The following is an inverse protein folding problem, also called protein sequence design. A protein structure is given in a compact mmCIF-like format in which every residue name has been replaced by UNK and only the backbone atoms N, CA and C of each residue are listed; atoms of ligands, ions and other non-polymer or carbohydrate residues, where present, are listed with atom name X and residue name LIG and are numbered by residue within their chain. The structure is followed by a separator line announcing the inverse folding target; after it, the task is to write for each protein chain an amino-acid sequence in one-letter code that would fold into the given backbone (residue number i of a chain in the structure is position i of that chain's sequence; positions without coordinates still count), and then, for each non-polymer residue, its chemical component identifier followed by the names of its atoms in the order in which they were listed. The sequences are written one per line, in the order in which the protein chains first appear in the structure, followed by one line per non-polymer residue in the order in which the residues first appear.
data_IF_467502072048
#
_entry.id   IF_467502072048
#
_cell.length_a   1.000
_cell.length_b   1.000
_cell.length_c   1.000
_cell.angle_alpha   90.00
_cell.angle_beta   90.00
_cell.angle_gamma   90.00
#
_symmetry.space_group_name_H-M   'P 1'
#
loop_
_entity.id
_entity.type
_entity.pdbx_description
1 polymer ?
#
# COMPACT_ATOMS: atom_id res chain seq x y z
N UNK A 1 74.59 7.02 33.22
CA UNK A 1 73.05 7.82 32.23
C UNK A 1 72.69 6.56 31.35
N UNK A 2 71.70 6.08 31.29
CA UNK A 2 71.14 4.86 29.96
C UNK A 2 69.94 6.32 29.54
N UNK A 3 70.04 6.49 28.92
CA UNK A 3 68.67 7.37 27.82
C UNK A 3 67.64 6.37 27.19
N UNK A 4 66.68 6.41 27.80
CA UNK A 4 65.33 6.10 27.26
C UNK A 4 64.86 6.81 26.32
N UNK A 5 64.90 6.25 25.00
CA UNK A 5 64.20 6.47 23.52
C UNK A 5 62.57 6.34 23.95
N UNK A 6 62.09 7.84 23.45
CA UNK A 6 60.49 7.48 23.46
C UNK A 6 59.78 6.82 22.47
N UNK A 7 59.40 5.61 22.80
CA UNK A 7 58.48 4.47 21.90
C UNK A 7 57.02 5.56 21.40
N UNK A 8 57.01 5.99 20.27
CA UNK A 8 56.58 6.41 19.13
C UNK A 8 55.31 5.35 19.26
N UNK A 9 54.28 5.34 19.90
CA UNK A 9 53.09 4.96 19.69
C UNK A 9 52.62 5.35 18.46
N UNK A 10 52.58 4.97 17.07
CA UNK A 10 51.56 5.07 16.13
C UNK A 10 49.84 4.51 16.53
N UNK A 11 49.54 5.66 16.97
CA UNK A 11 47.71 5.45 16.72
C UNK A 11 47.71 4.90 15.57
N UNK A 12 46.78 3.93 15.70
CA UNK A 12 45.96 3.21 14.72
C UNK A 12 44.82 4.17 13.69
N UNK A 13 45.21 4.61 12.20
CA UNK A 13 44.34 5.48 11.67
C UNK A 13 43.46 4.50 11.68
N UNK A 14 42.51 5.33 12.15
CA UNK A 14 40.98 4.94 11.77
C UNK A 14 40.46 4.47 9.99
N UNK A 15 40.59 3.83 9.74
CA UNK A 15 39.67 3.88 8.57
C UNK A 15 38.20 4.35 8.68
N UNK A 16 37.72 5.38 7.69
CA UNK A 16 37.03 5.33 7.67
C UNK A 16 35.68 4.98 6.97
N UNK A 17 34.89 4.69 7.36
CA UNK A 17 33.79 3.93 6.70
C UNK A 17 33.26 4.46 5.00
N UNK A 18 34.14 5.46 5.17
CA UNK A 18 33.52 6.02 3.49
C UNK A 18 34.59 5.32 2.56
N UNK A 19 35.91 4.67 3.17
CA UNK A 19 37.17 4.33 2.38
C UNK A 19 36.50 2.90 1.90
N UNK A 20 35.38 2.39 2.10
CA UNK A 20 34.74 1.21 1.69
C UNK A 20 34.01 0.98 1.19
N UNK A 21 33.19 2.20 0.39
CA UNK A 21 32.89 3.26 -0.60
C UNK A 21 33.30 3.07 -1.23
N UNK A 22 32.90 2.61 -2.92
CA UNK A 22 32.83 3.35 -4.54
C UNK A 22 31.64 4.15 -4.97
N UNK A 23 32.51 4.92 -5.19
CA UNK A 23 31.68 6.14 -5.80
C UNK A 23 31.27 5.91 -7.31
N UNK A 24 30.26 5.38 -8.18
CA UNK A 24 29.77 4.54 -9.64
C UNK A 24 30.64 5.76 -10.50
N UNK A 25 30.91 6.57 -10.17
CA UNK A 25 31.35 7.34 -11.31
C UNK A 25 33.29 7.45 -11.26
N UNK A 26 33.71 6.89 -10.37
CA UNK A 26 34.99 6.40 -10.16
C UNK A 26 34.95 5.01 -10.27
N UNK A 27 34.65 4.33 -10.65
CA UNK A 27 34.45 2.89 -10.83
C UNK A 27 35.29 2.53 -11.87
N UNK A 28 35.90 1.49 -11.66
CA UNK A 28 36.93 1.25 -12.71
C UNK A 28 36.72 -0.88 -12.72
N UNK A 29 36.51 -1.14 -13.82
CA UNK A 29 36.07 -2.46 -13.74
C UNK A 29 37.51 -3.74 -13.64
N UNK A 30 38.50 -2.83 -13.82
CA UNK A 30 39.42 -4.13 -14.22
C UNK A 30 40.35 -4.41 -12.92
N UNK A 31 39.61 -3.33 -11.58
CA UNK A 31 40.26 -3.66 -10.39
C UNK A 31 39.38 -4.84 -9.71
N UNK A 32 38.46 -5.11 -10.35
CA UNK A 32 37.57 -6.61 -9.94
C UNK A 32 38.38 -7.78 -10.12
N UNK A 33 37.98 -8.56 -9.04
CA UNK A 33 38.78 -9.71 -8.76
C UNK A 33 37.61 -10.75 -8.54
N UNK A 34 37.65 -11.91 -8.57
CA UNK A 34 36.81 -13.12 -8.06
C UNK A 34 37.62 -13.75 -7.02
N UNK A 35 36.76 -14.19 -6.25
CA UNK A 35 37.41 -15.44 -4.88
C UNK A 35 37.08 -16.87 -5.53
N UNK A 36 37.60 -18.04 -5.03
CA UNK A 36 37.35 -19.33 -5.76
C UNK A 36 36.04 -19.35 -5.53
N UNK A 37 35.74 -19.97 -6.12
CA UNK A 37 33.95 -20.88 -6.17
C UNK A 37 33.74 -22.07 -5.68
N UNK A 38 33.13 -22.02 -4.91
CA UNK A 38 32.66 -22.90 -3.82
C UNK A 38 31.25 -23.89 -3.63
N UNK A 39 31.25 -24.49 -3.54
CA UNK A 39 29.89 -25.38 -3.44
C UNK A 39 29.33 -25.07 -2.38
N UNK A 40 27.94 -24.94 -2.24
CA UNK A 40 27.13 -24.25 -0.80
C UNK A 40 26.94 -25.25 0.03
N UNK A 41 26.38 -25.06 1.30
CA UNK A 41 26.43 -26.01 2.30
C UNK A 41 25.29 -26.70 2.08
N UNK A 42 23.90 -26.25 1.22
CA UNK A 42 22.82 -27.52 0.67
C UNK A 42 23.29 -28.00 -0.20
N UNK A 43 24.63 -28.11 -0.97
CA UNK A 43 24.89 -28.82 -2.19
C UNK A 43 23.85 -28.68 -3.64
N UNK A 44 23.28 -27.76 -3.84
CA UNK A 44 22.25 -27.30 -4.88
C UNK A 44 23.34 -26.43 -5.70
N UNK A 45 24.28 -25.92 -5.56
CA UNK A 45 24.91 -24.74 -5.98
C UNK A 45 26.11 -24.64 -5.75
N UNK A 46 26.57 -23.60 -5.87
CA UNK A 46 28.14 -23.30 -5.84
C UNK A 46 28.16 -21.11 -5.82
N UNK A 47 29.28 -20.45 -5.05
CA UNK A 47 29.04 -19.51 -4.99
C UNK A 47 30.51 -18.60 -4.88
N UNK A 48 30.65 -17.94 -5.17
CA UNK A 48 32.13 -16.95 -5.65
C UNK A 48 31.79 -15.48 -5.05
N UNK A 49 32.96 -14.93 -4.18
CA UNK A 49 32.96 -13.84 -4.31
C UNK A 49 33.38 -12.41 -5.37
N UNK A 50 32.59 -11.71 -5.50
CA UNK A 50 33.60 -10.74 -6.47
C UNK A 50 34.35 -9.59 -5.14
N UNK A 51 35.22 -9.00 -5.58
CA UNK A 51 35.91 -8.20 -4.72
C UNK A 51 36.52 -6.82 -5.41
N UNK A 52 36.46 -5.92 -5.37
CA UNK A 52 36.92 -4.50 -5.57
C UNK A 52 38.85 -4.03 -4.79
N UNK A 53 39.27 -3.48 -5.14
CA UNK A 53 40.31 -3.84 -4.35
C UNK A 53 40.73 -4.56 -3.54
N UNK A 54 40.31 -5.95 -3.35
CA UNK A 54 40.54 -6.94 -1.90
C UNK A 54 39.33 -6.53 -0.85
N UNK A 55 38.50 -5.90 -1.39
CA UNK A 55 37.32 -5.55 -0.51
C UNK A 55 35.98 -6.19 -1.63
N UNK A 56 34.72 -6.38 -0.18
CA UNK A 56 33.31 -6.43 -1.45
C UNK A 56 33.05 -5.20 -1.88
N UNK A 57 32.78 -5.55 -3.07
CA UNK A 57 32.20 -4.20 -4.23
C UNK A 57 30.85 -3.95 -3.74
N UNK A 58 31.35 -2.81 -2.85
CA UNK A 58 30.21 -1.40 -2.38
C UNK A 58 30.06 0.13 -3.55
N UNK A 59 28.96 -0.44 -3.73
CA UNK A 59 28.68 1.15 -5.40
C UNK A 59 28.12 1.91 -4.53
N UNK A 60 27.97 3.21 -4.04
CA UNK A 60 26.94 4.34 -4.34
C UNK A 60 26.31 5.13 -5.70
N UNK A 61 25.01 4.96 -5.31
CA UNK A 61 24.80 5.94 -6.91
C UNK A 61 23.93 6.70 -6.55
N UNK A 62 23.59 8.19 -7.34
CA UNK A 62 23.39 9.06 -7.62
C UNK A 62 21.79 9.09 -7.09
N UNK A 63 20.93 10.06 -6.54
CA UNK A 63 19.45 10.22 -6.55
C UNK A 63 19.16 10.15 -8.02
N UNK A 64 18.22 9.43 -8.01
CA UNK A 64 17.68 8.86 -9.15
C UNK A 64 16.00 7.98 -8.58
N UNK A 65 15.47 8.01 -9.86
CA UNK A 65 13.96 7.29 -10.02
C UNK A 65 14.31 5.63 -9.49
N UNK A 66 13.09 5.21 -8.66
CA UNK A 66 12.88 4.08 -8.60
C UNK A 66 11.11 3.54 -8.43
N UNK A 67 10.98 2.51 -9.25
CA UNK A 67 9.42 1.96 -9.38
C UNK A 67 9.22 1.49 -7.87
N UNK A 68 10.11 1.87 -6.90
CA UNK A 68 9.52 1.33 -5.10
C UNK A 68 9.91 -0.31 -4.59
N UNK A 69 9.89 -0.58 -3.45
CA UNK A 69 10.04 -1.54 -3.40
C UNK A 69 8.82 -2.68 -3.13
N UNK A 70 9.12 -3.86 -3.63
CA UNK A 70 8.40 -4.80 -3.90
C UNK A 70 8.34 -6.28 -3.05
N UNK A 71 7.34 -6.85 -2.50
CA UNK A 71 7.18 -8.12 -2.11
C UNK A 71 6.53 -8.71 -2.68
N UNK A 72 7.36 -10.18 -3.18
CA UNK A 72 7.08 -11.58 -4.10
C UNK A 72 7.00 -12.37 -3.29
N UNK A 73 5.65 -13.31 -2.78
CA UNK A 73 5.94 -14.48 -2.14
C UNK A 73 5.97 -15.76 -3.05
N UNK A 74 6.34 -16.60 -2.72
CA UNK A 74 6.43 -17.91 -3.54
C UNK A 74 5.35 -18.93 -3.24
N UNK A 75 4.55 -19.00 -3.96
CA UNK A 75 3.38 -19.84 -3.65
C UNK A 75 3.62 -21.17 -3.73
N UNK A 76 4.66 -21.66 -3.96
CA UNK A 76 4.95 -22.86 -3.28
C UNK A 76 5.78 -23.19 -1.37
N UNK A 77 6.63 -22.07 -1.71
CA UNK A 77 7.46 -22.90 -0.40
C UNK A 77 6.13 -21.43 0.74
N UNK A 78 5.61 -20.54 0.52
CA UNK A 78 5.45 -19.38 1.18
C UNK A 78 6.77 -18.41 1.67
N UNK A 79 7.51 -18.55 1.23
CA UNK A 79 8.88 -17.78 1.48
C UNK A 79 8.49 -16.18 0.46
N UNK A 80 8.49 -15.30 1.59
CA UNK A 80 9.09 -13.84 1.13
C UNK A 80 10.15 -13.57 0.47
N UNK A 81 9.96 -12.99 -0.42
CA UNK A 81 11.18 -11.90 -1.40
C UNK A 81 11.24 -10.62 -1.38
N UNK A 82 12.31 -9.88 -1.28
CA UNK A 82 11.75 -8.18 -1.03
C UNK A 82 12.98 -7.40 -2.11
N UNK A 83 12.34 -6.93 -3.20
CA UNK A 83 13.54 -5.93 -4.02
C UNK A 83 12.97 -4.71 -4.56
N UNK A 84 14.30 -3.61 -4.53
CA UNK A 84 13.87 -2.74 -5.61
C UNK A 84 14.12 -2.87 -6.53
N UNK A 85 13.71 -2.07 -7.48
CA UNK A 85 13.98 -1.83 -9.06
C UNK A 85 14.74 -1.06 -9.28
N UNK A 86 15.71 -0.53 -10.01
CA UNK A 86 16.51 0.63 -10.38
C UNK A 86 16.46 1.17 -11.85
N UNK A 87 15.68 1.97 -12.43
CA UNK A 87 15.97 1.69 -13.85
C UNK A 87 17.20 2.57 -13.92
N UNK A 88 17.76 2.39 -15.12
CA UNK A 88 18.89 2.93 -15.37
C UNK A 88 19.03 3.59 -16.76
N UNK A 89 18.95 4.49 -16.98
CA UNK A 89 18.77 5.36 -18.67
C UNK A 89 20.29 5.58 -19.57
N UNK A 90 20.14 4.86 -20.70
CA UNK A 90 21.61 4.93 -21.44
C UNK A 90 21.43 6.27 -22.36
N UNK A 91 22.00 7.09 -21.19
CA UNK A 91 21.81 8.81 -21.71
C UNK A 91 22.67 9.46 -20.84
N UNK A 92 23.66 9.89 -21.51
CA UNK A 92 24.67 10.70 -20.82
C UNK A 92 23.98 11.91 -20.20
N UNK A 93 22.74 12.44 -20.43
CA UNK A 93 22.46 13.86 -19.67
C UNK A 93 21.80 12.88 -18.27
N UNK A 94 21.38 11.98 -18.31
CA UNK A 94 20.75 11.44 -17.53
C UNK A 94 21.65 11.41 -16.31
N UNK A 95 21.16 11.50 -14.50
CA UNK A 95 21.82 10.87 -13.50
C UNK A 95 22.48 8.98 -13.06
N UNK A 96 21.51 8.38 -13.93
CA UNK A 96 21.43 7.16 -13.78
C UNK A 96 22.54 6.80 -14.56
N UNK A 97 23.00 7.60 -15.66
CA UNK A 97 23.97 6.75 -16.77
C UNK A 97 25.20 6.28 -16.12
N UNK A 98 26.18 6.72 -15.07
CA UNK A 98 27.11 6.61 -14.38
C UNK A 98 27.09 5.05 -13.70
N UNK A 99 25.47 4.85 -13.37
CA UNK A 99 25.28 3.40 -12.94
C UNK A 99 25.15 2.51 -14.00
N UNK A 100 24.31 2.58 -15.19
CA UNK A 100 24.04 2.03 -16.15
C UNK A 100 25.38 1.50 -16.91
N UNK A 101 27.15 2.47 -17.01
CA UNK A 101 27.85 1.94 -17.82
C UNK A 101 28.64 1.17 -16.76
N UNK A 102 28.63 1.31 -15.45
CA UNK A 102 29.19 0.33 -14.47
C UNK A 102 28.68 -0.92 -14.24
N UNK A 103 27.19 -0.76 -14.47
CA UNK A 103 26.73 -2.38 -14.65
C UNK A 103 26.80 -3.36 -15.40
N UNK A 104 27.04 -2.20 -16.86
CA UNK A 104 27.12 -2.93 -18.00
C UNK A 104 28.26 -3.57 -18.45
N UNK A 105 29.26 -2.44 -17.33
CA UNK A 105 30.90 -2.72 -17.94
C UNK A 105 30.81 -4.48 -16.73
N UNK A 106 30.22 -4.36 -15.70
CA UNK A 106 30.32 -5.47 -14.75
C UNK A 106 30.26 -6.71 -15.25
N UNK A 107 28.89 -6.40 -16.09
CA UNK A 107 27.82 -7.77 -16.91
C UNK A 107 29.27 -7.98 -17.86
N UNK A 108 30.12 -7.65 -18.71
CA UNK A 108 30.53 -8.11 -19.95
C UNK A 108 31.86 -8.52 -19.28
N UNK A 109 32.65 -8.27 -18.13
CA UNK A 109 33.58 -8.67 -17.83
C UNK A 109 33.59 -9.40 -17.20
N UNK A 110 32.16 -9.88 -16.41
CA UNK A 110 31.92 -11.58 -15.47
C UNK A 110 31.42 -12.72 -17.11
N UNK A 111 30.65 -11.78 -17.86
CA UNK A 111 30.84 -12.91 -19.28
C UNK A 111 32.06 -13.35 -19.76
N UNK A 112 32.75 -12.33 -20.14
CA UNK A 112 34.26 -12.89 -20.69
C UNK A 112 34.92 -13.68 -19.90
N UNK A 113 35.15 -13.32 -18.33
CA UNK A 113 35.87 -13.86 -17.50
C UNK A 113 35.23 -15.14 -17.14
N UNK A 114 33.18 -15.51 -17.52
CA UNK A 114 33.11 -16.56 -17.31
C UNK A 114 33.56 -17.67 -18.10
N UNK A 115 33.79 -16.87 -19.81
CA UNK A 115 34.26 -18.52 -20.42
C UNK A 115 35.45 -18.47 -20.09
N UNK A 116 36.82 -17.89 -20.06
CA UNK A 116 37.79 -17.78 -19.61
C UNK A 116 38.10 -19.05 -18.38
N UNK A 117 37.25 -18.63 -17.24
CA UNK A 117 37.43 -19.62 -16.10
C UNK A 117 36.62 -20.44 -16.03
N UNK A 118 35.97 -21.02 -17.60
CA UNK A 118 34.93 -21.95 -17.66
C UNK A 118 35.00 -23.03 -16.79
N UNK A 119 35.90 -24.01 -17.16
CA UNK A 119 36.24 -25.30 -16.57
C UNK A 119 36.37 -25.07 -15.11
N UNK A 120 36.69 -24.16 -14.48
CA UNK A 120 36.49 -23.97 -12.81
C UNK A 120 35.38 -23.67 -12.19
N UNK A 121 34.74 -22.64 -13.18
CA UNK A 121 33.35 -22.40 -12.32
C UNK A 121 32.19 -23.24 -12.99
N UNK A 122 32.45 -24.37 -14.25
CA UNK A 122 31.25 -25.00 -14.09
C UNK A 122 31.83 -26.53 -14.39
N UNK A 123 33.05 -26.59 -14.59
CA UNK A 123 33.31 -27.93 -14.54
C UNK A 123 33.77 -28.38 -16.08
N UNK A 124 33.18 -27.54 -16.69
CA UNK A 124 33.71 -27.32 -18.45
C UNK A 124 33.79 -26.41 -18.94
N UNK A 125 34.57 -26.97 -20.55
CA UNK A 125 34.80 -25.59 -21.33
C UNK A 125 33.15 -25.13 -21.81
N UNK A 126 33.31 -23.71 -21.87
CA UNK A 126 32.16 -22.85 -22.94
C UNK A 126 32.78 -21.82 -23.31
N UNK A 127 31.71 -21.24 -24.66
CA UNK A 127 32.24 -19.94 -25.22
C UNK A 127 31.80 -18.97 -24.48
N UNK A 128 31.99 -17.79 -25.16
CA UNK A 128 31.15 -16.68 -23.99
C UNK A 128 29.91 -16.23 -24.24
N UNK A 129 29.32 -17.37 -25.74
CA UNK A 129 27.55 -17.18 -26.15
C UNK A 129 27.17 -17.91 -25.47
N UNK A 130 27.51 -19.24 -25.22
CA UNK A 130 27.31 -19.95 -23.79
C UNK A 130 26.63 -19.58 -22.40
N UNK A 131 27.99 -19.13 -22.12
CA UNK A 131 27.73 -18.41 -20.85
C UNK A 131 26.74 -17.08 -20.96
N UNK A 132 26.69 -16.38 -21.86
CA UNK A 132 25.64 -15.23 -22.04
C UNK A 132 24.49 -15.87 -22.17
N UNK A 133 23.99 -16.81 -22.88
CA UNK A 133 22.72 -17.89 -22.62
C UNK A 133 22.51 -18.25 -21.60
N UNK A 134 23.45 -18.90 -20.32
CA UNK A 134 22.93 -19.00 -19.05
C UNK A 134 22.68 -18.00 -18.27
N UNK A 135 23.53 -17.19 -18.74
CA UNK A 135 23.53 -15.78 -17.60
C UNK A 135 22.26 -14.76 -17.02
N UNK A 136 22.10 -14.95 -16.18
CA UNK A 136 21.06 -14.06 -15.50
C UNK A 136 21.89 -12.75 -15.73
N UNK A 137 21.05 -11.49 -16.69
CA UNK A 137 21.19 -10.25 -16.89
C UNK A 137 20.95 -9.23 -15.62
N UNK A 138 22.50 -8.77 -15.62
CA UNK A 138 22.98 -7.60 -14.58
C UNK A 138 21.64 -6.02 -14.84
N UNK A 139 21.69 -6.39 -16.29
CA UNK A 139 21.21 -4.77 -16.88
C UNK A 139 19.91 -5.80 -17.57
N UNK A 140 19.05 -5.62 -16.97
CA UNK A 140 17.53 -6.04 -17.33
C UNK A 140 16.62 -5.23 -18.17
N UNK A 141 17.11 -5.46 -19.16
CA UNK A 141 15.64 -4.93 -19.94
C UNK A 141 14.38 -5.77 -20.04
N UNK A 142 13.22 -4.28 -20.39
CA UNK A 142 12.19 -4.53 -20.53
C UNK A 142 12.02 -5.71 -21.68
N UNK A 143 10.40 -7.09 -21.54
CA UNK A 143 10.35 -8.01 -22.51
C UNK A 143 9.60 -6.85 -24.07
N UNK A 144 9.83 -7.21 -24.79
CA UNK A 144 8.85 -6.55 -25.97
C UNK A 144 7.59 -6.91 -25.85
N UNK A 145 7.36 -8.43 -25.44
CA UNK A 145 5.65 -8.20 -24.98
C UNK A 145 5.58 -9.29 -24.01
N UNK A 146 4.08 -9.83 -24.01
CA UNK A 146 3.66 -10.82 -22.79
C UNK A 146 4.44 -12.55 -23.97
N UNK A 147 4.08 -12.21 -24.55
CA UNK A 147 4.22 -13.76 -25.94
C UNK A 147 5.80 -13.44 -26.49
N UNK A 148 6.69 -12.61 -26.83
CA UNK A 148 7.86 -12.67 -27.30
C UNK A 148 8.72 -11.79 -26.03
N UNK A 149 10.21 -12.84 -25.25
CA UNK A 149 10.28 -12.75 -24.53
C UNK A 149 12.12 -11.90 -24.43
N UNK A 150 11.49 -11.79 -25.85
CA UNK A 150 13.09 -11.31 -25.80
C UNK A 150 13.72 -9.46 -25.79
N UNK A 151 14.70 -9.10 -25.51
CA UNK A 151 14.84 -7.94 -24.58
C UNK A 151 14.61 -6.95 -25.32
N UNK A 152 13.73 -5.49 -25.18
CA UNK A 152 12.86 -4.28 -25.58
C UNK A 152 13.93 -3.26 -25.29
N UNK A 153 15.29 -3.17 -26.30
CA UNK A 153 16.08 -2.40 -25.87
C UNK A 153 15.74 -0.73 -26.47
N UNK A 154 14.51 -0.22 -26.76
CA UNK A 154 13.92 1.24 -26.75
C UNK A 154 13.13 1.11 -25.25
N UNK A 155 13.27 0.16 -24.27
CA UNK A 155 13.22 0.76 -22.96
C UNK A 155 14.09 0.85 -22.33
N UNK A 156 13.76 1.24 -21.07
CA UNK A 156 15.09 2.00 -20.03
C UNK A 156 15.09 0.50 -19.17
N UNK A 157 16.42 -0.27 -19.12
CA UNK A 157 16.84 -0.99 -17.91
C UNK A 157 16.32 -0.63 -16.96
N UNK A 158 17.02 -1.95 -16.21
CA UNK A 158 17.07 -1.71 -14.82
C UNK A 158 17.69 -2.84 -14.02
N UNK A 159 18.62 -2.27 -13.00
CA UNK A 159 18.83 -2.99 -12.21
C UNK A 159 18.41 -3.91 -11.08
N UNK A 160 18.40 -5.01 -10.75
CA UNK A 160 17.32 -5.36 -9.48
C UNK A 160 18.25 -5.29 -8.48
N UNK A 161 17.77 -5.43 -7.44
CA UNK A 161 18.77 -5.09 -6.08
C UNK A 161 17.34 -5.93 -4.77
N UNK A 162 18.19 -6.53 -4.08
CA UNK A 162 17.41 -7.21 -3.12
C UNK A 162 17.64 -6.31 -1.90
N UNK A 163 16.15 -6.77 -1.68
CA UNK A 163 16.44 -5.80 0.31
C UNK A 163 16.76 -7.33 1.50
N UNK A 164 17.61 -7.33 2.21
CA UNK A 164 17.78 -8.44 3.01
C UNK A 164 16.30 -8.62 3.97
N UNK A 165 16.03 -9.74 3.72
CA UNK A 165 15.11 -10.27 5.11
C UNK A 165 15.56 -11.68 5.45
N UNK A 166 15.84 -11.47 7.15
CA UNK A 166 16.18 -12.98 7.61
C UNK A 166 15.59 -12.68 8.85
N UNK A 167 15.05 -13.89 9.73
CA UNK A 167 14.79 -13.91 11.06
C UNK A 167 13.75 -13.22 10.97
N UNK A 168 12.46 -12.71 9.83
CA UNK A 168 11.92 -11.95 10.46
C UNK A 168 12.33 -10.46 10.23
N UNK A 169 13.16 -10.09 10.54
CA UNK A 169 14.11 -8.68 10.28
C UNK A 169 14.73 -8.48 8.48
N UNK A 170 14.37 -7.22 8.83
CA UNK A 170 15.15 -6.19 7.73
C UNK A 170 16.47 -5.95 7.51
N UNK A 171 17.16 -5.94 7.02
CA UNK A 171 18.70 -5.63 7.25
C UNK A 171 19.24 -4.63 6.54
N UNK A 172 18.47 -3.78 5.93
CA UNK A 172 18.49 -2.42 5.16
C UNK A 172 18.34 -0.96 6.00
N UNK A 173 19.29 -0.32 5.75
CA UNK A 173 18.82 1.47 6.77
C UNK A 173 18.24 2.33 5.91
N UNK A 174 17.04 3.21 6.23
CA UNK A 174 16.59 3.74 5.13
C UNK A 174 16.08 5.24 6.04
N UNK A 175 16.65 6.34 5.50
CA UNK A 175 17.05 7.53 5.72
C UNK A 175 15.87 8.69 4.89
N UNK A 176 15.54 9.43 5.65
CA UNK A 176 15.30 10.54 4.83
C UNK A 176 16.13 11.43 4.27
N UNK A 177 15.66 12.69 3.05
CA UNK A 177 16.58 13.57 2.61
C UNK A 177 17.86 14.45 3.37
N UNK A 178 17.18 14.41 4.89
CA UNK A 178 18.56 15.62 6.11
C UNK A 178 18.81 14.17 6.74
N UNK A 179 18.83 13.03 6.37
CA UNK A 179 19.73 11.92 7.14
C UNK A 179 19.26 11.74 8.27
N UNK A 180 18.12 11.86 8.67
CA UNK A 180 17.47 11.14 10.29
C UNK A 180 16.72 9.65 9.33
N UNK A 181 17.18 8.75 10.25
CA UNK A 181 16.71 7.42 10.09
C UNK A 181 15.16 6.71 10.10
N UNK A 182 14.62 6.55 8.81
CA UNK A 182 13.30 6.63 8.88
C UNK A 182 13.18 4.84 9.34
N UNK A 183 14.08 3.96 9.24
CA UNK A 183 14.16 2.28 9.15
C UNK A 183 15.49 2.09 9.50
N UNK A 184 15.87 1.20 10.17
CA UNK A 184 17.20 0.34 10.38
C UNK A 184 16.69 -1.00 10.95
N UNK A 185 17.75 -1.59 11.22
CA UNK A 185 18.03 -2.97 11.80
C UNK A 185 17.92 -3.00 13.22
N UNK A 186 18.02 -1.95 14.20
CA UNK A 186 17.46 -2.15 15.20
C UNK A 186 16.19 -1.33 15.74
N UNK A 187 15.68 -0.66 15.07
CA UNK A 187 14.34 -0.19 15.34
C UNK A 187 13.06 -0.51 14.49
N UNK A 188 12.97 -1.54 13.79
CA UNK A 188 11.92 -1.78 13.35
C UNK A 188 10.57 -1.22 12.91
N UNK A 189 10.76 -0.03 13.41
CA UNK A 189 9.45 0.62 13.70
C UNK A 189 8.46 1.16 12.64
N UNK A 190 8.95 0.66 11.36
CA UNK A 190 8.20 0.96 10.11
C UNK A 190 8.13 -0.19 8.84
N UNK A 191 7.70 -0.49 7.87
CA UNK A 191 7.50 -0.80 7.03
C UNK A 191 8.35 -0.51 5.80
N UNK A 192 9.83 -1.11 6.14
CA UNK A 192 10.48 -0.54 4.58
C UNK A 192 10.02 -0.71 3.62
N UNK A 193 9.44 -2.05 3.05
CA UNK A 193 8.03 -1.24 1.76
C UNK A 193 7.34 -0.50 1.70
N UNK A 194 6.59 -0.31 2.72
CA UNK A 194 5.82 1.11 2.95
C UNK A 194 6.68 2.61 2.51
N UNK A 195 7.62 2.22 3.33
CA UNK A 195 8.61 3.65 2.98
C UNK A 195 8.81 3.78 2.17
N UNK A 196 9.30 3.00 0.73
CA UNK A 196 9.34 3.51 -0.49
C UNK A 196 8.61 2.40 -1.88
N UNK A 197 7.23 3.63 -1.65
CA UNK A 197 6.33 3.36 -2.75
C UNK A 197 6.79 3.37 -3.91
N UNK A 198 5.86 2.89 -5.10
CA UNK A 198 6.25 3.60 -6.46
C UNK A 198 6.50 4.38 -6.87
N UNK A 199 7.35 5.55 -7.41
CA UNK A 199 7.79 6.90 -7.74
C UNK A 199 8.83 7.40 -7.11
N UNK A 200 9.04 6.58 -6.00
CA UNK A 200 10.22 7.07 -5.11
C UNK A 200 11.74 7.60 -5.26
N UNK A 201 12.17 8.51 -5.15
CA UNK A 201 13.35 8.88 -5.71
C UNK A 201 14.66 8.43 -4.54
N UNK A 202 15.44 7.95 -4.75
CA UNK A 202 16.58 7.11 -3.71
C UNK A 202 17.50 7.20 -4.21
N UNK A 203 19.45 8.01 -3.33
CA UNK A 203 20.50 7.38 -3.52
C UNK A 203 20.85 6.16 -2.81
N UNK A 204 21.79 5.48 -2.84
CA UNK A 204 22.05 4.60 -1.46
C UNK A 204 23.42 3.37 -2.01
N UNK A 205 23.72 2.84 -1.17
CA UNK A 205 24.57 1.60 -1.52
C UNK A 205 24.06 0.71 -1.79
N UNK A 206 24.70 -0.04 -3.12
CA UNK A 206 24.62 -1.26 -3.29
C UNK A 206 25.41 -2.44 -3.40
N UNK A 207 25.68 -3.57 -2.16
CA UNK A 207 26.55 -4.56 -2.21
C UNK A 207 26.56 -5.57 -3.69
N UNK A 208 27.26 -5.69 -4.24
CA UNK A 208 28.04 -7.20 -5.01
C UNK A 208 27.87 -8.07 -3.82
N UNK A 209 26.76 -9.31 -4.29
CA UNK A 209 26.81 -10.26 -3.21
C UNK A 209 27.25 -11.08 -4.16
N UNK A 210 28.18 -10.86 -5.08
CA UNK A 210 28.91 -12.15 -5.37
C UNK A 210 28.21 -12.95 -6.57
N UNK A 211 28.74 -14.09 -7.25
CA UNK A 211 28.39 -14.93 -8.72
C UNK A 211 27.47 -16.15 -7.51
N UNK A 212 26.73 -16.59 -8.34
CA UNK A 212 25.78 -17.39 -7.89
C UNK A 212 25.55 -18.36 -8.71
N UNK A 213 25.52 -19.89 -9.04
CA UNK A 213 25.52 -20.68 -9.68
C UNK A 213 24.75 -21.65 -9.60
N UNK A 214 23.59 -22.16 -10.50
CA UNK A 214 22.48 -23.22 -9.99
C UNK A 214 22.78 -24.34 -11.31
N UNK A 215 22.11 -25.34 -11.45
CA UNK A 215 21.97 -26.42 -12.71
C UNK A 215 21.49 -25.53 -14.03
N UNK A 216 20.87 -24.42 -13.72
CA UNK A 216 20.13 -23.90 -15.07
C UNK A 216 20.70 -22.56 -15.70
N UNK A 217 21.66 -22.41 -14.73
CA UNK A 217 22.09 -20.74 -15.02
C UNK A 217 23.39 -20.17 -13.98
N UNK A 218 23.74 -18.46 -14.29
CA UNK A 218 24.56 -18.27 -13.09
C UNK A 218 24.11 -16.78 -13.31
N UNK A 219 24.81 -15.75 -11.88
CA UNK A 219 24.35 -14.66 -12.45
C UNK A 219 25.33 -13.95 -11.15
N UNK A 220 25.21 -12.56 -10.96
CA UNK A 220 25.43 -11.96 -9.71
C UNK A 220 24.33 -11.61 -9.19
N UNK A 221 24.29 -11.46 -7.70
CA UNK A 221 23.12 -10.88 -6.84
C UNK A 221 23.87 -9.44 -6.65
N UNK A 222 22.47 -8.60 -6.38
CA UNK A 222 23.11 -7.16 -5.67
C UNK A 222 22.19 -6.94 -4.37
N UNK A 223 22.70 -6.15 -3.45
CA UNK A 223 21.80 -5.90 -2.51
C UNK A 223 22.06 -4.41 -2.12
N UNK A 224 20.65 -4.18 -1.89
CA UNK A 224 20.30 -2.65 -1.25
C UNK A 224 20.64 -2.82 0.28
N UNK A 225 22.13 -1.96 0.94
CA UNK A 225 22.45 -2.02 2.41
C UNK A 225 21.72 -0.57 2.95
N UNK A 226 21.88 0.21 2.36
CA UNK A 226 20.90 1.81 2.82
C UNK A 226 21.21 2.69 1.47
N UNK A 227 19.99 3.67 2.05
CA UNK A 227 19.56 4.09 1.27
C UNK A 227 18.52 5.38 1.58
N UNK A 228 19.16 6.36 1.11
CA UNK A 228 18.42 7.57 1.32
C UNK A 228 17.14 8.06 0.65
N UNK A 229 15.87 8.28 1.11
CA UNK A 229 14.62 8.55 -0.03
C UNK A 229 13.47 9.57 0.25
N UNK A 230 13.43 9.99 -1.17
CA UNK A 230 12.17 10.94 -1.21
C UNK A 230 11.29 10.22 -1.61
N UNK A 231 9.93 9.95 -0.96
CA UNK A 231 8.47 9.23 -1.36
C UNK A 231 8.14 10.32 -2.01
N UNK A 232 6.84 10.16 -3.31
CA UNK A 232 6.12 10.86 -3.49
C UNK A 232 4.92 11.47 -2.98
N UNK A 233 5.07 13.24 -2.87
CA UNK A 233 3.73 13.55 -2.25
C UNK A 233 2.72 12.52 -2.71
N UNK A 234 1.87 12.12 -1.72
CA UNK A 234 0.38 12.06 -2.29
C UNK A 234 -0.80 12.99 -1.56
N UNK A 235 -1.70 13.22 -2.28
CA UNK A 235 -3.03 13.91 -0.85
C UNK A 235 -3.78 12.80 -0.78
N UNK A 236 -3.45 12.36 0.31
CA UNK A 236 -3.97 11.39 0.56
C UNK A 236 -4.42 11.60 2.57
N UNK A 237 -5.75 11.39 3.02
CA UNK A 237 -6.09 11.61 4.19
C UNK A 237 -6.49 13.16 4.16
N UNK A 238 -6.78 13.85 5.18
CA UNK A 238 -7.16 15.23 5.38
C UNK A 238 -6.21 16.45 4.95
N UNK A 239 -6.12 16.75 3.73
CA UNK A 239 -4.99 17.60 3.31
C UNK A 239 -5.76 19.02 2.87
N UNK A 240 -6.82 19.17 3.46
CA UNK A 240 -7.53 20.50 3.24
C UNK A 240 -6.85 21.65 4.06
N UNK A 241 -6.46 22.70 3.74
CA UNK A 241 -5.95 23.78 4.16
C UNK A 241 -6.60 24.33 4.99
N UNK A 242 -6.10 25.10 6.29
CA UNK A 242 -6.94 25.44 7.36
C UNK A 242 -7.74 26.74 6.72
N UNK A 243 -8.75 26.66 6.69
CA UNK A 243 -9.56 28.01 6.38
C UNK A 243 -9.88 28.59 7.30
N UNK A 244 -9.13 30.37 7.73
CA UNK A 244 -9.58 31.24 8.79
C UNK A 244 -10.96 31.05 9.04
N UNK A 245 -11.82 31.32 7.66
CA UNK A 245 -13.05 31.50 7.97
C UNK A 245 -14.14 30.40 8.38
N UNK A 246 -13.63 28.84 8.40
CA UNK A 246 -14.30 27.60 8.51
C UNK A 246 -15.02 27.93 10.50
N UNK A 247 -13.79 27.90 11.28
CA UNK A 247 -14.98 28.51 12.27
C UNK A 247 -16.24 29.64 12.32
N UNK A 248 -16.01 30.42 11.92
CA UNK A 248 -16.84 31.01 11.89
C UNK A 248 -18.66 30.77 11.03
N UNK A 249 -17.67 30.12 9.94
CA UNK A 249 -18.75 29.70 8.63
C UNK A 249 -19.70 28.40 9.87
N UNK A 250 -18.97 27.65 10.69
CA UNK A 250 -19.52 27.09 11.64
C UNK A 250 -19.97 27.53 12.74
N UNK A 251 -19.91 28.21 13.20
CA UNK A 251 -21.01 29.15 14.35
C UNK A 251 -21.81 29.47 13.44
N UNK A 252 -21.99 30.17 12.66
CA UNK A 252 -23.54 30.44 11.79
C UNK A 252 -24.31 29.05 11.70
N UNK A 253 -23.83 28.05 11.08
CA UNK A 253 -24.87 27.00 10.72
C UNK A 253 -25.78 26.55 12.52
N UNK A 254 -24.61 26.02 12.99
CA UNK A 254 -25.03 26.42 14.67
C UNK A 254 -26.45 27.11 15.02
N UNK A 255 -25.75 28.39 14.80
CA UNK A 255 -26.85 29.49 14.99
C UNK A 255 -28.40 29.13 14.72
N UNK A 256 -28.09 29.17 12.96
CA UNK A 256 -29.02 28.95 11.97
C UNK A 256 -30.02 27.60 12.32
N UNK A 257 -29.02 26.05 13.00
CA UNK A 257 -29.68 25.43 13.49
C UNK A 257 -30.75 25.48 14.52
N UNK A 258 -30.26 26.01 15.60
CA UNK A 258 -30.86 26.09 16.98
C UNK A 258 -31.84 27.12 16.99
N UNK A 259 -31.74 27.86 15.78
CA UNK A 259 -33.26 29.07 15.46
C UNK A 259 -34.46 27.97 14.53
N UNK A 260 -33.94 27.45 13.86
CA UNK A 260 -35.01 26.17 13.14
C UNK A 260 -35.38 25.86 14.30
N UNK A 261 -34.58 24.60 15.26
CA UNK A 261 -35.31 24.57 16.19
C UNK A 261 -36.40 24.71 17.19
N UNK A 262 -35.85 25.88 17.68
CA UNK A 262 -36.50 26.99 18.51
C UNK A 262 -37.96 26.91 17.57
N UNK A 263 -38.06 27.21 16.44
CA UNK A 263 -39.22 27.80 15.38
C UNK A 263 -39.71 26.52 15.65
N UNK A 264 -39.51 25.20 15.50
CA UNK A 264 -40.29 23.87 15.19
C UNK A 264 -40.63 24.27 16.55
N UNK A 265 -40.35 23.85 17.78
CA UNK A 265 -40.87 24.18 19.09
C UNK A 265 -41.92 24.92 19.31
N UNK A 266 -41.88 25.94 18.79
CA UNK A 266 -42.87 26.85 18.89
C UNK A 266 -44.31 26.78 18.38
N UNK A 267 -44.13 26.07 16.95
CA UNK A 267 -44.93 25.76 16.19
C UNK A 267 -45.42 24.49 17.04
N UNK A 268 -45.01 23.51 17.18
CA UNK A 268 -44.92 22.68 17.92
C UNK A 268 -46.53 23.02 19.29
N UNK A 269 -45.64 23.62 20.33
CA UNK A 269 -46.72 24.20 21.46
C UNK A 269 -47.63 24.69 21.06
N UNK A 270 -47.62 25.94 19.99
CA UNK A 270 -48.91 26.14 19.43
C UNK A 270 -50.03 25.48 18.59
N UNK A 271 -49.66 24.11 18.20
CA UNK A 271 -50.37 23.24 17.78
C UNK A 271 -51.02 22.71 18.93
N UNK A 272 -49.90 22.25 20.10
CA UNK A 272 -50.67 21.53 21.21
C UNK A 272 -52.02 22.34 22.18
N UNK A 273 -51.72 23.69 22.27
CA UNK A 273 -52.40 25.03 22.53
C UNK A 273 -53.79 25.08 21.66
N UNK A 274 -53.58 25.16 20.52
CA UNK A 274 -54.80 25.31 19.63
C UNK A 274 -55.74 24.04 20.41
N UNK A 275 -54.95 22.95 19.97
CA UNK A 275 -55.72 21.22 20.04
C UNK A 275 -56.50 21.48 21.38
N UNK A 276 -55.83 22.09 22.66
CA UNK A 276 -56.30 22.16 24.39
C UNK A 276 -57.80 23.18 23.80
N UNK A 277 -57.45 24.21 23.40
CA UNK A 277 -58.34 24.93 23.25
C UNK A 277 -59.92 24.53 22.37
N UNK A 278 -59.49 23.95 21.57
CA UNK A 278 -60.42 23.19 21.03
C UNK A 278 -61.25 22.33 21.70
N UNK A 279 -60.44 21.49 22.31
CA UNK A 279 -61.29 20.13 23.35
C UNK A 279 -62.46 21.09 24.34
N UNK A 280 -61.56 22.30 25.02
CA UNK A 280 -62.21 23.12 26.08
C UNK A 280 -63.15 23.36 25.36
N UNK A 281 -63.20 24.34 23.96
CA UNK A 281 -64.91 24.52 23.86
C UNK A 281 -65.98 23.56 23.36
N UNK A 282 -65.28 22.69 22.86
CA UNK A 282 -66.08 21.24 22.66
C UNK A 282 -67.14 21.14 24.02
N UNK A 283 -66.05 20.71 25.13
CA UNK A 283 -66.44 20.46 26.34
C UNK A 283 -67.48 21.52 26.94
N UNK A 284 -67.35 22.85 26.83
CA UNK A 284 -68.47 23.93 27.04
C UNK A 284 -69.93 23.57 26.13
N UNK A 285 -69.63 23.75 25.17
CA UNK A 285 -70.72 23.70 24.25
C UNK A 285 -71.64 22.05 24.70
N UNK A 286 -71.00 20.79 24.92
CA UNK A 286 -71.31 19.89 25.28
C UNK A 286 -72.48 20.09 26.73
N UNK A 287 -71.42 20.73 27.50
CA UNK A 287 -72.39 21.03 28.91
C UNK A 287 -73.19 22.26 29.00
N UNK A 288 -73.80 23.11 28.04
CA UNK A 288 -74.67 23.71 27.51
C UNK A 288 -75.44 23.29 26.72
N UNK A 289 -75.28 21.98 26.19
CA UNK A 289 -76.29 21.25 25.53
C UNK A 289 -77.57 20.39 26.59
N UNK A 290 -76.35 19.69 27.64
CA UNK A 290 -76.72 19.08 28.57
C UNK A 290 -77.61 19.81 29.61
N UNK A 291 -77.41 21.05 29.83
CA UNK A 291 -78.12 21.87 30.28
C UNK A 291 -79.61 22.65 29.97
N UNK A 292 -79.27 22.51 28.27
CA UNK A 292 -80.54 22.56 27.59
C UNK A 292 -81.50 21.65 27.71
N UNK A 293 -81.12 20.50 27.85
CA UNK A 293 -81.90 19.32 27.56
C UNK A 293 -82.73 18.93 29.16
N UNK A 294 -81.98 19.51 29.89
CA UNK A 294 -82.57 19.48 31.51
C UNK A 294 -83.24 20.91 31.65
N UNK A 295 -83.10 22.10 30.98
CA UNK A 295 -84.11 22.85 30.75
C UNK A 295 -85.71 22.71 29.98
N UNK A 296 -85.29 22.16 29.22
CA UNK A 296 -86.55 21.13 28.41
C UNK A 296 -87.23 20.20 28.68
N UNK A 297 -86.52 19.23 29.78
CA UNK A 297 -87.54 18.17 30.47
C UNK A 297 -88.04 18.71 32.15
N UNK A 298 -87.40 19.95 32.02
CA UNK A 298 -88.59 20.43 33.35
C UNK A 298 -89.74 20.89 32.96
N UNK A 299 -90.10 21.44 31.88
CA UNK A 299 -91.10 22.08 31.14
C UNK A 299 -92.13 21.39 30.39
N UNK A 300 -92.07 20.08 30.53
CA UNK A 300 -93.35 18.81 29.55
C UNK A 300 -93.20 17.47 30.14
N UNK A 301 -93.60 17.48 31.16
CA UNK A 301 -94.45 16.47 32.12
C UNK A 301 -95.68 16.78 32.37
N UNK A 302 -96.57 16.79 31.32
CA UNK A 302 -98.09 16.17 31.30
C UNK A 302 -99.16 15.70 30.01
N UNK A 303 -98.53 14.32 29.69
CA UNK A 303 -99.50 14.18 28.94
C UNK A 303 -99.71 12.38 28.89
N UNK A 304 -100.85 11.97 28.67
CA UNK A 304 -101.13 10.49 29.89
C UNK A 304 -101.06 9.17 28.97
N UNK A 305 -101.17 8.28 29.43
CA UNK A 305 -100.94 7.13 28.67
C UNK A 305 -101.80 6.21 27.38
N UNK A 306 -102.33 5.11 27.26
CA UNK A 306 -100.87 4.34 27.01
C UNK A 306 -101.43 3.57 25.21
N UNK A 307 -100.27 2.95 24.37
CA UNK A 307 -100.62 1.59 23.84
C UNK A 307 -101.29 1.72 22.46
N UNK A 308 -101.11 0.97 21.44
CA UNK A 308 -99.86 0.24 21.35
C UNK A 308 -99.62 -0.37 19.38
N UNK A 309 -98.92 -0.47 18.88
CA UNK A 309 -98.69 -1.48 17.65
C UNK A 309 -99.15 -0.96 16.34
N UNK A 310 -98.73 -1.36 15.23
CA UNK A 310 -97.09 -2.30 14.56
C UNK A 310 -96.51 -2.05 13.61
N UNK A 311 -95.89 -3.15 13.65
CA UNK A 311 -94.86 -3.19 12.41
C UNK A 311 -95.30 -3.17 10.95
N UNK A 312 -94.39 -3.56 10.04
CA UNK A 312 -92.93 -3.13 9.58
C UNK A 312 -92.65 -2.76 7.76
N UNK A 313 -91.64 -2.16 7.64
CA UNK A 313 -91.54 -2.91 5.90
C UNK A 313 -90.07 -2.35 5.98
N UNK A 314 -88.97 -2.92 5.25
CA UNK A 314 -87.71 -3.16 4.50
C UNK A 314 -87.46 -2.69 3.07
N UNK A 315 -86.48 -2.44 2.93
CA UNK A 315 -85.57 -2.36 1.76
C UNK A 315 -84.01 -2.02 2.06
N UNK A 316 -82.69 -2.67 1.81
CA UNK A 316 -82.38 -3.18 0.55
C UNK A 316 -81.79 -1.91 -0.86
N UNK A 317 -80.80 -1.40 -1.17
CA UNK A 317 -79.47 -2.36 -1.51
C UNK A 317 -78.66 -1.12 -1.70
N UNK A 318 -77.45 -2.08 -1.97
CA UNK A 318 -75.96 -2.07 -2.55
C UNK A 318 -75.59 -0.62 -2.97
N UNK A 319 -74.31 -0.07 -2.65
CA UNK A 319 -73.21 -0.28 -3.72
C UNK A 319 -71.92 -0.55 -3.27
N UNK A 320 -70.78 -1.05 -3.47
CA UNK A 320 -69.51 -1.01 -4.13
C UNK A 320 -68.18 -0.65 -3.26
N UNK A 321 -67.35 -1.43 -3.91
CA UNK A 321 -65.59 -1.21 -3.85
C UNK A 321 -64.88 -1.78 -2.49
N UNK A 322 -64.24 -2.98 -2.67
CA UNK A 322 -62.88 -3.55 -2.53
C UNK A 322 -62.02 -2.91 -2.92
N UNK A 323 -60.37 -3.35 -2.72
CA UNK A 323 -59.91 -4.91 -1.70
C UNK A 323 -58.64 -4.47 -1.66
N UNK A 324 -58.14 -5.79 -1.42
CA UNK A 324 -56.41 -6.52 -1.32
C UNK A 324 -55.30 -6.50 0.19
N UNK A 325 -55.49 -7.81 0.21
CA UNK A 325 -54.42 -8.43 0.32
C UNK A 325 -52.78 -8.24 0.79
N UNK A 326 -52.95 -9.32 2.07
CA UNK A 326 -51.57 -9.13 2.72
C UNK A 326 -51.00 -10.20 1.57
N UNK A 327 -49.40 -10.07 2.05
CA UNK A 327 -48.49 -10.41 1.16
C UNK A 327 -47.60 -11.90 1.65
N UNK A 328 -47.43 -12.77 1.08
CA UNK A 328 -46.27 -13.39 1.32
C UNK A 328 -45.27 -13.81 0.06
N UNK A 329 -44.12 -14.72 -0.19
CA UNK A 329 -42.79 -14.42 0.72
C UNK A 329 -41.84 -14.42 -0.88
N UNK A 330 -40.64 -14.41 -0.19
CA UNK A 330 -40.27 -15.74 -1.25
C UNK A 330 -39.18 -16.79 -0.49
N UNK A 331 -39.11 -17.94 -0.84
CA UNK A 331 -37.74 -18.91 -0.67
C UNK A 331 -36.08 -18.48 -1.21
N UNK A 332 -35.61 -19.14 -0.69
CA UNK A 332 -34.03 -19.72 -0.73
C UNK A 332 -33.49 -19.75 -2.05
N UNK A 333 -32.15 -19.60 -2.30
CA UNK A 333 -30.95 -20.18 -3.07
C UNK A 333 -29.77 -20.54 -2.82
N UNK A 334 -29.63 -21.95 -2.77
CA UNK A 334 -28.26 -22.58 -2.77
C UNK A 334 -27.46 -22.46 -3.76
N UNK A 335 -25.83 -22.23 -2.99
CA UNK A 335 -25.38 -22.04 -3.67
C UNK A 335 -24.30 -23.41 -4.45
N UNK A 336 -23.97 -23.26 -5.88
CA UNK A 336 -23.37 -24.50 -6.61
C UNK A 336 -21.98 -24.91 -6.29
N UNK A 337 -21.47 -26.13 -5.78
CA UNK A 337 -20.25 -26.33 -6.24
C UNK A 337 -19.97 -26.60 -7.67
N UNK A 338 -18.84 -26.16 -8.36
CA UNK A 338 -18.54 -26.40 -9.65
C UNK A 338 -16.81 -27.09 -8.82
N UNK A 339 -17.06 -28.39 -9.36
CA UNK A 339 -16.01 -29.67 -9.65
C UNK A 339 -14.98 -29.18 -10.54
N UNK A 340 -13.85 -28.87 -11.28
CA UNK A 340 -13.13 -29.06 -12.35
C UNK A 340 -12.61 -30.51 -12.23
N UNK A 341 -13.43 -31.07 -13.66
CA UNK A 341 -12.59 -32.20 -13.84
C UNK A 341 -11.27 -32.08 -14.73
N UNK A 342 -10.26 -32.55 -14.04
CA UNK A 342 -9.03 -33.11 -14.87
C UNK A 342 -9.14 -33.50 -16.63
N UNK A 343 -8.53 -33.00 -17.83
CA UNK A 343 -8.01 -33.95 -18.65
C UNK A 343 -6.89 -33.44 -18.80
#
# INVERSE_FOLDING_TARGET
MKGILPVTHKQPTMSSAAELITNVKSFDVNKMTYGAVKVNKNGKGKSGGIYYGGKKLLLQFPLMFTWGASEMVDEESGKKSYSVSIPMKNDAAEASYPLFLAMTAIQDKVLNDASAHSKEWFGKTMSRDVAEALFTPIVKYPKVSKTDSSPDFSKTPSLKTKIQFWDDKFTIEIYNMDKEQLFGPQTQDNDPIALMPQGTYMAGLVECGGLWFTGTGFGVTWKLIQTKIRPPVKITGFCLMDDEDEEEQLRKIEEREQKEQQQQKEQQQQKEQQQQKEQQQQKEQQQQKEQQQQKEQQQTTSGPEPEPEPEPHPTMIDDDEEPVAAAAPPATIKKVVKKVVKK
#
